data_IF_780889129636
#
_entry.id   IF_780889129636
#
_cell.length_a   1.000
_cell.length_b   1.000
_cell.length_c   1.000
_cell.angle_alpha   90.00
_cell.angle_beta   90.00
_cell.angle_gamma   90.00
#
_symmetry.space_group_name_H-M   'P 1'
#
loop_
_entity.id
_entity.type
_entity.pdbx_description
1 polymer ?
#
# COMPACT_ATOMS: atom_id res chain seq x y z
N UNK A 1 -20.36 -11.30 12.86
CA UNK A 1 -19.64 -9.99 12.34
C UNK A 1 -18.13 -10.69 13.40
N UNK A 2 -17.81 -10.61 14.26
CA UNK A 2 -16.84 -11.41 14.99
C UNK A 2 -16.13 -12.61 14.04
N UNK A 3 -17.05 -13.59 14.29
CA UNK A 3 -16.94 -14.72 13.39
C UNK A 3 -16.11 -14.69 11.78
N UNK A 4 -16.91 -13.59 10.81
CA UNK A 4 -16.55 -13.04 10.18
C UNK A 4 -14.94 -12.74 9.66
N UNK A 5 -15.01 -11.90 10.43
CA UNK A 5 -13.26 -10.92 10.87
C UNK A 5 -12.15 -12.22 10.88
N UNK A 6 -12.81 -12.92 11.83
CA UNK A 6 -11.58 -14.31 12.40
C UNK A 6 -11.48 -14.95 11.44
N UNK A 7 -12.44 -15.50 10.61
CA UNK A 7 -12.46 -16.09 9.42
C UNK A 7 -11.58 -15.96 8.27
N UNK A 8 -11.65 -14.37 7.92
CA UNK A 8 -11.07 -13.41 7.24
C UNK A 8 -9.61 -13.51 7.41
N UNK A 9 -9.03 -13.65 8.49
CA UNK A 9 -7.76 -13.43 8.92
C UNK A 9 -7.29 -14.98 9.21
N UNK A 10 -8.03 -16.02 9.41
CA UNK A 10 -7.17 -17.27 8.94
C UNK A 10 -7.53 -17.20 7.63
N UNK A 11 -7.96 -17.04 6.65
CA UNK A 11 -7.88 -17.38 5.46
C UNK A 11 -6.30 -17.03 4.62
N UNK A 12 -6.42 -15.69 5.24
CA UNK A 12 -5.49 -14.67 4.28
C UNK A 12 -3.77 -15.29 4.82
N UNK A 13 -3.66 -15.92 6.69
CA UNK A 13 -2.65 -17.05 6.90
C UNK A 13 -2.43 -17.70 6.43
N UNK A 14 -3.52 -18.19 5.99
CA UNK A 14 -3.74 -19.77 5.65
C UNK A 14 -2.83 -19.95 3.63
N UNK A 15 -3.57 -18.91 3.30
CA UNK A 15 -2.75 -18.62 2.26
C UNK A 15 -1.92 -17.65 1.29
N UNK A 16 -0.93 -16.99 3.00
CA UNK A 16 -0.09 -16.18 2.98
C UNK A 16 0.78 -16.70 2.23
N UNK A 17 1.63 -18.29 2.80
CA UNK A 17 3.26 -18.86 2.21
C UNK A 17 2.65 -18.80 0.60
N UNK A 18 1.40 -19.08 0.02
CA UNK A 18 1.34 -19.46 -1.46
C UNK A 18 2.11 -19.06 -2.29
N UNK A 19 2.12 -17.79 -2.22
CA UNK A 19 3.64 -16.84 -2.81
C UNK A 19 4.29 -16.66 -2.27
N UNK A 20 5.55 -15.79 -3.17
CA UNK A 20 6.52 -15.23 -1.77
C UNK A 20 6.51 -13.91 -1.22
N UNK A 21 7.62 -13.19 -0.93
CA UNK A 21 7.39 -11.90 -0.64
C UNK A 21 7.02 -10.91 -1.61
N UNK A 22 5.89 -9.50 -1.53
CA UNK A 22 6.14 -8.72 -2.27
C UNK A 22 7.10 -7.85 -2.57
N UNK A 23 7.36 -7.15 -3.31
CA UNK A 23 8.93 -6.39 -3.67
C UNK A 23 8.50 -4.83 -2.66
N UNK A 24 7.73 -4.55 -1.89
CA UNK A 24 7.25 -3.71 -1.17
C UNK A 24 7.81 -4.06 0.60
N UNK A 25 6.97 -5.64 0.66
CA UNK A 25 7.52 -6.31 1.94
C UNK A 25 8.83 -6.28 1.92
N UNK A 26 9.96 -6.67 0.91
CA UNK A 26 10.85 -6.61 0.81
C UNK A 26 11.92 -5.32 1.46
N UNK A 27 11.27 -4.43 0.83
CA UNK A 27 11.60 -3.19 1.14
C UNK A 27 11.40 -2.63 2.35
N UNK A 28 10.09 -2.13 2.59
CA UNK A 28 9.94 -1.91 4.09
C UNK A 28 10.59 -3.16 5.24
N UNK A 29 10.52 -4.27 4.97
CA UNK A 29 11.82 -5.45 6.01
C UNK A 29 12.87 -4.65 5.89
N UNK A 30 13.60 -4.22 4.64
CA UNK A 30 14.65 -4.21 4.43
C UNK A 30 14.67 -2.34 5.31
N UNK A 31 13.91 -1.42 5.59
CA UNK A 31 13.69 -0.54 6.29
C UNK A 31 13.47 -0.61 7.75
N UNK A 32 12.91 -1.74 7.80
CA UNK A 32 12.62 -2.05 9.26
C UNK A 32 13.97 -2.16 9.78
N UNK A 33 14.94 -3.01 9.28
CA UNK A 33 16.00 -2.71 10.03
C UNK A 33 16.70 -1.80 10.69
N UNK A 34 16.92 -0.19 10.39
CA UNK A 34 16.65 0.70 10.58
C UNK A 34 15.91 1.67 10.41
N UNK A 35 15.35 1.60 11.62
CA UNK A 35 14.49 2.09 12.50
C UNK A 35 14.52 3.63 12.24
N UNK A 36 13.45 4.58 11.71
CA UNK A 36 14.31 6.05 11.55
C UNK A 36 12.54 6.87 12.21
N UNK A 37 12.20 8.21 12.32
CA UNK A 37 11.10 8.65 12.59
C UNK A 37 10.56 8.97 10.89
N UNK A 38 10.91 8.44 10.16
CA UNK A 38 10.55 8.89 8.42
C UNK A 38 11.66 8.38 7.68
N UNK A 39 10.96 8.21 6.42
CA UNK A 39 12.14 7.76 5.17
C UNK A 39 11.76 8.48 4.12
N UNK A 40 12.62 8.99 2.95
CA UNK A 40 12.58 9.38 1.94
C UNK A 40 10.99 9.50 0.98
N UNK A 41 10.44 8.20 0.89
CA UNK A 41 9.72 7.39 -0.23
C UNK A 41 8.19 7.65 0.78
N UNK A 42 8.60 7.03 2.05
CA UNK A 42 7.21 6.71 3.10
C UNK A 42 7.85 7.11 4.09
N UNK A 43 6.50 7.09 4.92
CA UNK A 43 6.39 7.67 6.62
C UNK A 43 7.18 6.09 7.49
N UNK A 44 6.78 6.32 8.76
CA UNK A 44 7.54 5.18 9.65
C UNK A 44 6.72 3.83 9.57
N UNK A 45 5.63 4.12 9.71
CA UNK A 45 4.45 3.16 10.02
C UNK A 45 4.48 1.94 9.91
N UNK A 46 4.71 2.07 8.11
CA UNK A 46 4.30 0.26 7.43
C UNK A 46 5.96 -0.70 7.97
N UNK A 47 6.91 0.28 7.31
CA UNK A 47 8.46 -0.11 7.75
C UNK A 47 8.52 -0.58 9.57
N UNK A 48 7.83 0.44 10.34
CA UNK A 48 8.02 -0.30 11.79
C UNK A 48 7.05 -1.29 11.98
N UNK A 49 5.71 -1.67 11.33
CA UNK A 49 4.92 -2.95 11.24
C UNK A 49 5.68 -4.18 10.81
N UNK A 50 6.49 -3.82 9.76
CA UNK A 50 7.48 -5.11 9.61
C UNK A 50 8.62 -5.41 10.37
N UNK A 51 9.28 -4.10 11.05
CA UNK A 51 10.13 -4.80 11.87
C UNK A 51 9.41 -5.18 13.17
N UNK A 52 8.07 -4.94 13.46
CA UNK A 52 7.21 -5.60 14.84
C UNK A 52 7.18 -6.69 14.60
N UNK A 53 6.67 -7.01 13.26
CA UNK A 53 6.02 -7.87 12.89
C UNK A 53 7.64 -9.58 12.80
N UNK A 54 8.28 -9.21 12.54
CA UNK A 54 9.53 -9.57 11.89
C UNK A 54 10.36 -10.06 13.39
N UNK A 55 10.43 -9.10 14.42
CA UNK A 55 10.68 -9.52 15.61
C UNK A 55 10.27 -10.49 16.49
N UNK A 56 9.24 -10.17 16.34
CA UNK A 56 7.92 -11.37 17.54
C UNK A 56 7.69 -12.49 16.88
N UNK A 57 7.57 -12.41 15.67
CA UNK A 57 7.09 -13.48 15.04
C UNK A 57 8.03 -14.79 14.01
N UNK A 58 9.47 -13.80 13.52
CA UNK A 58 10.19 -14.39 12.95
C UNK A 58 10.41 -13.57 11.47
N UNK A 59 11.28 -13.58 10.91
CA UNK A 59 11.66 -13.64 9.39
C UNK A 59 10.93 -14.13 8.24
N UNK A 60 9.36 -14.46 8.00
CA UNK A 60 9.35 -14.89 7.60
C UNK A 60 7.75 -14.29 6.21
N UNK A 61 7.35 -14.86 5.28
CA UNK A 61 6.38 -14.01 4.42
C UNK A 61 5.32 -14.01 5.44
N UNK A 62 4.94 -15.13 5.91
CA UNK A 62 3.39 -15.23 7.26
C UNK A 62 3.75 -14.32 8.26
N UNK A 63 4.90 -14.35 8.73
CA UNK A 63 5.32 -13.36 10.06
C UNK A 63 4.85 -11.96 9.64
N UNK A 64 5.31 -11.69 8.43
CA UNK A 64 5.10 -9.93 7.89
C UNK A 64 3.61 -9.73 7.65
N UNK A 65 2.78 -10.79 7.14
CA UNK A 65 1.66 -10.97 6.81
C UNK A 65 0.23 -11.03 8.13
N UNK A 66 0.85 -11.47 9.51
CA UNK A 66 -0.16 -11.40 10.30
C UNK A 66 -0.61 -9.92 10.85
N UNK A 67 -0.37 -8.54 10.60
CA UNK A 67 -0.50 -7.54 11.15
C UNK A 67 -1.48 -6.97 9.58
N UNK A 68 -1.42 -7.46 8.78
CA UNK A 68 -2.16 -7.41 7.29
C UNK A 68 -3.45 -8.37 7.42
N UNK A 69 -3.26 -9.46 7.71
CA UNK A 69 -4.66 -10.21 8.25
C UNK A 69 -5.32 -9.54 9.65
N UNK A 70 -4.65 -9.01 10.40
CA UNK A 70 -5.86 -8.28 11.55
C UNK A 70 -5.97 -7.40 11.29
N UNK A 71 -5.36 -6.33 10.33
CA UNK A 71 -6.42 -5.05 9.65
C UNK A 71 -7.35 -5.49 8.71
N UNK A 72 -7.08 -6.70 7.97
CA UNK A 72 -8.21 -7.13 7.31
C UNK A 72 -9.43 -7.09 8.57
N UNK A 73 -9.25 -7.94 9.57
CA UNK A 73 -10.35 -8.21 10.50
C UNK A 73 -10.60 -7.08 10.95
N UNK A 74 -10.18 -6.46 11.37
CA UNK A 74 -9.98 -4.92 12.12
C UNK A 74 -11.71 -3.84 11.02
N UNK A 75 -11.23 -4.17 10.12
CA UNK A 75 -11.81 -3.82 8.56
C UNK A 75 -13.19 -3.64 8.46
N UNK A 76 -13.42 -5.39 8.18
CA UNK A 76 -14.73 -5.97 8.85
C UNK A 76 -15.55 -5.62 9.77
N UNK A 77 -14.76 -5.65 10.70
CA UNK A 77 -15.53 -5.26 12.20
C UNK A 77 -15.79 -3.62 11.87
N UNK A 78 -15.14 -2.74 11.68
CA UNK A 78 -15.39 -1.37 11.40
C UNK A 78 -16.61 -0.79 10.24
N UNK A 79 -16.25 -1.81 9.25
CA UNK A 79 -17.38 -1.28 8.08
C UNK A 79 -19.14 -2.16 8.43
N UNK A 80 -19.09 -2.95 9.36
CA UNK A 80 -20.42 -3.66 9.87
C UNK A 80 -20.38 -2.73 10.82
N UNK A 81 -19.88 -2.32 11.87
CA UNK A 81 -19.86 -1.12 12.87
C UNK A 81 -20.28 0.32 12.11
N UNK A 82 -20.26 0.57 10.78
CA UNK A 82 -20.44 1.55 10.18
C UNK A 82 -22.07 1.17 9.89
N UNK A 83 -22.67 0.28 9.07
CA UNK A 83 -23.55 0.19 8.70
C UNK A 83 -24.74 -0.48 9.77
N UNK A 84 -24.01 -0.17 10.95
CA UNK A 84 -24.69 -0.07 12.61
C UNK A 84 -25.12 1.34 12.79
N UNK A 85 -24.05 2.24 12.69
CA UNK A 85 -24.58 3.65 12.93
C UNK A 85 -25.10 4.36 12.22
N UNK A 86 -25.23 3.73 10.85
CA UNK A 86 -26.35 4.19 9.76
C UNK A 86 -27.61 4.02 10.20
N UNK A 87 -28.16 3.00 11.06
CA UNK A 87 -29.35 2.49 11.10
C UNK A 87 -29.54 0.84 11.02
N UNK A 88 -28.65 0.36 10.49
CA UNK A 88 -28.55 -1.34 10.05
C UNK A 88 -28.91 -2.05 10.80
N UNK A 89 -30.02 -2.84 10.57
CA UNK A 89 -29.96 -3.70 11.79
C UNK A 89 -29.07 -5.19 11.25
N UNK A 90 -29.25 -6.55 12.03
CA UNK A 90 -28.15 -7.58 11.66
C UNK A 90 -27.78 -8.04 10.22
N UNK A 91 -28.78 -8.29 9.54
CA UNK A 91 -28.59 -8.66 7.98
C UNK A 91 -28.32 -7.37 7.32
N UNK A 92 -28.02 -5.84 7.75
CA UNK A 92 -27.09 -4.86 7.31
C UNK A 92 -25.90 -4.92 7.40
N UNK A 93 -25.76 -5.29 8.76
CA UNK A 93 -24.13 -5.40 9.53
C UNK A 93 -23.96 -6.82 8.28
N UNK A 94 -24.54 -8.21 8.32
CA UNK A 94 -23.95 -9.21 8.23
C UNK A 94 -23.53 -9.34 6.75
N UNK A 95 -24.19 -8.07 5.92
CA UNK A 95 -24.17 -7.67 4.77
C UNK A 95 -22.49 -6.68 4.63
N UNK A 96 -22.64 -6.04 5.04
CA UNK A 96 -21.54 -5.35 5.20
C UNK A 96 -19.81 -5.81 5.42
N UNK A 97 -20.16 -6.70 6.73
CA UNK A 97 -19.20 -7.66 7.01
C UNK A 97 -18.56 -8.77 5.92
N UNK A 98 -19.76 -9.31 5.38
CA UNK A 98 -19.60 -10.29 4.86
C UNK A 98 -18.94 -10.08 3.18
N UNK A 99 -19.54 -8.85 2.44
CA UNK A 99 -19.03 -7.79 1.51
C UNK A 99 -17.61 -7.22 1.77
N UNK A 100 -17.21 -6.71 2.70
CA UNK A 100 -15.72 -6.20 2.71
C UNK A 100 -14.89 -7.59 3.03
N UNK A 101 -15.47 -8.65 3.51
CA UNK A 101 -14.41 -9.86 4.22
C UNK A 101 -14.24 -10.55 2.91
N UNK A 102 -15.18 -10.43 1.81
CA UNK A 102 -14.69 -10.85 0.20
C UNK A 102 -14.40 -9.40 -0.91
N UNK A 103 -14.41 -8.62 -0.77
CA UNK A 103 -14.03 -7.55 -1.88
C UNK A 103 -12.94 -7.65 -2.21
N UNK A 104 -12.25 -7.15 -3.24
CA UNK A 104 -11.13 -7.25 -3.96
C UNK A 104 -9.98 -6.27 -3.33
N UNK A 105 -10.36 -5.17 -2.64
CA UNK A 105 -9.27 -3.67 -2.18
C UNK A 105 -8.83 -4.71 -0.51
N UNK A 106 -10.13 -5.02 0.28
CA UNK A 106 -9.51 -5.30 1.55
C UNK A 106 -8.75 -6.49 2.06
N UNK A 107 -8.94 -7.63 0.73
CA UNK A 107 -8.50 -8.91 0.27
C UNK A 107 -6.75 -8.59 -0.28
N UNK A 108 -6.74 -7.98 -0.77
CA UNK A 108 -5.37 -7.45 -1.62
C UNK A 108 -4.43 -6.76 -0.39
N UNK A 109 -5.50 -5.93 0.02
CA UNK A 109 -4.63 -4.66 1.66
C UNK A 109 -4.38 -5.91 2.75
N UNK A 110 -5.26 -7.18 2.76
CA UNK A 110 -5.13 -8.32 3.84
C UNK A 110 -4.29 -8.55 3.40
N UNK A 111 -3.74 -9.65 2.55
CA UNK A 111 -2.86 -10.35 2.02
C UNK A 111 -1.27 -9.87 2.34
N UNK A 112 -1.20 -8.63 1.66
CA UNK A 112 0.13 -8.57 1.60
C UNK A 112 0.65 -7.22 2.60
N UNK A 113 2.01 -7.04 3.27
CA UNK A 113 1.74 -5.42 4.12
C UNK A 113 2.31 -4.24 2.60
N UNK A 114 1.41 -3.60 3.17
CA UNK A 114 1.57 -2.13 1.78
C UNK A 114 1.16 -1.32 2.65
N UNK A 115 1.06 -0.04 2.11
CA UNK A 115 1.09 1.53 3.05
C UNK A 115 0.00 1.30 2.84
N UNK A 116 -0.98 0.89 1.95
CA UNK A 116 -2.74 0.58 2.08
C UNK A 116 -3.49 -0.25 3.18
N UNK A 117 -2.71 -0.55 3.52
CA UNK A 117 -3.05 -1.90 4.42
C UNK A 117 -3.34 -1.43 6.13
N UNK A 118 -2.36 -0.52 7.01
CA UNK A 118 -3.15 0.37 7.95
C UNK A 118 -3.95 1.74 7.85
N UNK A 119 -3.95 2.28 6.35
CA UNK A 119 -4.47 3.44 6.15
C UNK A 119 -6.09 2.71 5.95
N UNK A 120 -6.63 1.93 5.49
CA UNK A 120 -7.74 1.19 5.21
C UNK A 120 -8.38 1.21 6.54
N UNK A 121 -7.98 0.96 7.69
CA UNK A 121 -8.30 0.85 9.06
C UNK A 121 -8.70 1.87 9.35
N UNK A 122 -7.25 2.80 9.50
CA UNK A 122 -6.84 4.18 10.19
C UNK A 122 -8.70 5.11 9.43
N UNK A 123 -8.84 4.98 8.36
CA UNK A 123 -9.48 5.53 7.66
C UNK A 123 -10.96 5.35 8.15
N UNK A 124 -11.02 4.21 8.54
CA UNK A 124 -12.35 3.50 8.34
C UNK A 124 -12.78 3.88 10.02
N UNK A 125 -12.04 3.74 11.02
CA UNK A 125 -12.21 4.23 12.08
C UNK A 125 -12.12 5.34 12.23
N UNK A 126 -11.79 6.69 11.69
CA UNK A 126 -11.76 7.85 11.57
C UNK A 126 -13.64 8.51 10.77
N UNK A 127 -13.58 7.09 10.05
CA UNK A 127 -15.10 7.64 9.21
C UNK A 127 -16.07 7.40 10.25
N UNK A 128 -15.94 6.26 10.94
CA UNK A 128 -17.16 5.80 12.24
C UNK A 128 -17.32 6.98 13.43
N UNK A 129 -15.91 7.21 13.57
CA UNK A 129 -15.98 8.71 14.42
C UNK A 129 -16.76 9.90 14.08
N UNK A 130 -16.58 10.05 12.89
CA UNK A 130 -17.04 11.20 12.47
C UNK A 130 -18.60 10.58 12.04
N UNK A 131 -19.01 9.74 11.54
CA UNK A 131 -20.22 9.14 11.69
C UNK A 131 -20.82 9.89 13.31
N UNK A 132 -20.51 9.46 14.22
CA UNK A 132 -20.78 9.29 15.47
C UNK A 132 -20.97 10.69 15.84
N UNK A 133 -19.82 11.41 15.94
CA UNK A 133 -20.06 12.78 15.77
C UNK A 133 -21.37 13.33 15.25
N UNK A 134 -21.65 13.49 14.11
CA UNK A 134 -22.89 13.71 12.99
C UNK A 134 -24.05 13.23 13.36
N UNK A 135 -23.92 11.92 13.92
CA UNK A 135 -25.43 11.55 14.32
C UNK A 135 -25.87 11.52 15.50
N UNK A 136 -24.86 11.43 16.59
CA UNK A 136 -25.24 11.38 18.06
C UNK A 136 -24.96 12.53 18.29
N UNK A 137 -24.57 13.57 18.13
CA UNK A 137 -23.90 14.62 18.60
C UNK A 137 -23.05 14.70 19.34
N UNK A 138 -22.22 13.81 20.64
CA UNK A 138 -20.89 13.34 20.97
C UNK A 138 -19.93 14.13 20.43
N UNK A 139 -19.40 15.27 20.65
CA UNK A 139 -18.71 15.45 20.81
C UNK A 139 -16.54 15.06 20.93
N UNK A 140 -17.21 13.76 21.86
CA UNK A 140 -16.17 13.42 22.59
C UNK A 140 -15.24 12.90 21.33
N UNK A 141 -16.17 11.99 19.98
CA UNK A 141 -15.34 11.48 19.32
C UNK A 141 -14.50 12.53 18.33
N UNK A 142 -14.90 13.86 18.14
CA UNK A 142 -13.66 14.41 17.56
C UNK A 142 -12.44 14.19 17.92
N UNK A 143 -12.03 14.31 19.63
CA UNK A 143 -10.53 13.74 20.32
C UNK A 143 -10.00 12.87 19.67
N UNK A 144 -10.86 11.37 19.39
CA UNK A 144 -10.82 10.22 18.42
C UNK A 144 -10.65 10.44 16.81
N UNK A 145 -11.18 11.59 15.64
CA UNK A 145 -10.85 11.95 14.68
C UNK A 145 -9.43 12.11 14.64
N UNK A 146 -9.13 13.30 15.75
CA UNK A 146 -7.61 14.22 15.66
C UNK A 146 -6.45 12.76 15.90
N UNK A 147 -7.05 12.17 17.00
CA UNK A 147 -6.36 10.90 17.38
C UNK A 147 -5.55 10.30 16.50
N UNK A 148 -6.66 9.79 15.76
CA UNK A 148 -6.46 8.78 15.13
C UNK A 148 -6.01 9.19 13.50
N UNK A 149 -6.44 10.68 12.77
CA UNK A 149 -5.59 11.29 11.83
C UNK A 149 -4.39 11.43 12.11
N UNK A 150 -4.16 11.97 13.38
CA UNK A 150 -2.48 11.98 13.46
C UNK A 150 -1.53 10.82 13.51
N UNK A 151 -1.93 9.56 14.34
CA UNK A 151 -1.67 8.15 13.92
C UNK A 151 -1.65 8.04 12.11
N UNK A 152 -2.35 8.42 11.66
CA UNK A 152 -2.56 7.86 9.91
C UNK A 152 -1.81 8.94 9.32
N UNK A 153 -1.48 9.83 9.78
CA UNK A 153 0.02 10.53 8.89
C UNK A 153 1.45 9.97 9.23
N UNK A 154 1.56 9.16 9.82
CA UNK A 154 2.50 8.34 9.99
C UNK A 154 2.80 7.95 9.34
N UNK A 155 1.77 6.66 8.48
CA UNK A 155 1.30 5.96 7.23
C UNK A 155 1.24 6.55 6.10
N UNK A 156 0.95 7.78 5.73
CA UNK A 156 0.28 8.50 4.52
C UNK A 156 -0.45 9.70 4.89
N UNK A 157 0.33 10.88 4.16
CA UNK A 157 -0.60 12.20 4.38
C UNK A 157 -1.56 12.05 3.49
N UNK A 158 -2.14 11.09 3.08
CA UNK A 158 -3.57 11.17 2.27
C UNK A 158 -5.09 11.24 3.09
N UNK A 159 -4.73 10.85 4.35
CA UNK A 159 -5.56 11.18 5.43
C UNK A 159 -6.25 12.68 5.50
N UNK A 160 -5.43 13.64 4.71
CA UNK A 160 -5.85 15.34 4.75
C UNK A 160 -6.94 15.04 3.38
N UNK A 161 -6.81 14.30 3.08
CA UNK A 161 -7.90 14.01 1.67
C UNK A 161 -9.21 13.56 1.98
N UNK A 162 -9.36 12.64 2.94
CA UNK A 162 -10.55 12.29 3.93
C UNK A 162 -11.52 13.40 4.48
N UNK A 163 -9.69 14.42 5.75
CA UNK A 163 -10.79 15.11 6.35
C UNK A 163 -10.97 16.16 5.68
N UNK A 164 -10.35 16.68 4.73
CA UNK A 164 -10.16 18.28 3.41
C UNK A 164 -11.55 17.82 2.80
N UNK A 165 -12.05 16.69 2.03
CA UNK A 165 -13.47 16.63 1.74
C UNK A 165 -14.47 16.66 2.34
N UNK A 166 -14.31 15.46 3.51
CA UNK A 166 -15.47 16.27 4.72
C UNK A 166 -16.13 17.45 4.99
N UNK A 167 -14.81 17.83 5.52
CA UNK A 167 -14.52 19.48 5.69
C UNK A 167 -15.53 19.98 4.69
N UNK A 168 -15.09 20.14 3.17
CA UNK A 168 -15.61 20.84 2.24
C UNK A 168 -17.41 20.41 2.39
N UNK A 169 -17.14 19.39 2.09
CA UNK A 169 -18.73 18.61 2.55
C UNK A 169 -19.31 19.49 3.63
N UNK A 170 -18.87 19.59 4.69
CA UNK A 170 -19.68 20.15 6.11
C UNK A 170 -20.01 20.94 5.44
N UNK A 171 -18.55 22.62 5.23
CA UNK A 171 -18.92 23.81 4.70
C UNK A 171 -19.84 24.04 3.86
N UNK A 172 -20.33 23.15 2.19
CA UNK A 172 -21.06 23.18 1.62
C UNK A 172 -22.58 23.07 1.71
N UNK A 173 -22.74 21.75 2.61
CA UNK A 173 -23.96 21.27 2.75
C UNK A 173 -24.57 21.13 4.39
N UNK A 174 -23.76 21.51 5.05
CA UNK A 174 -23.78 21.14 6.58
C UNK A 174 -23.61 19.93 7.31
N UNK A 175 -23.85 19.37 8.38
CA UNK A 175 -24.19 20.33 9.54
C UNK A 175 -23.08 21.47 10.08
N UNK A 176 -23.62 22.55 9.67
CA UNK A 176 -22.19 23.56 10.29
C UNK A 176 -22.13 24.23 11.63
N UNK A 177 -22.92 23.60 12.79
CA UNK A 177 -23.34 23.56 13.75
C UNK A 177 -22.53 23.05 14.64
N UNK A 178 -21.17 21.88 14.07
CA UNK A 178 -20.21 20.93 14.81
C UNK A 178 -19.13 22.04 14.38
N UNK A 179 -19.12 22.89 13.43
CA UNK A 179 -17.73 24.19 13.66
C UNK A 179 -17.70 24.84 15.06
N UNK A 180 -18.62 25.05 15.19
CA UNK A 180 -19.27 25.73 16.76
C UNK A 180 -18.62 24.58 18.35
N UNK A 181 -18.44 23.61 17.79
CA UNK A 181 -17.93 22.86 19.13
C UNK A 181 -16.39 22.54 19.08
N UNK A 182 -16.21 23.30 20.27
CA UNK A 182 -14.55 23.49 20.61
C UNK A 182 -14.05 22.15 20.91
N UNK A 183 -14.48 20.97 20.55
CA UNK A 183 -13.72 19.86 20.87
C UNK A 183 -13.34 19.23 19.46
N UNK A 184 -14.24 20.27 18.31
CA UNK A 184 -13.37 19.56 17.04
C UNK A 184 -11.65 20.18 16.79
N UNK A 185 -12.26 21.62 17.67
CA UNK A 185 -10.72 22.37 17.15
C UNK A 185 -9.75 21.49 17.89
N UNK A 186 -10.01 21.28 19.75
CA UNK A 186 -9.25 20.10 20.37
C UNK A 186 -8.62 18.88 19.98
N UNK A 187 -9.20 18.37 18.88
CA UNK A 187 -9.17 17.06 18.18
C UNK A 187 -7.97 17.62 17.01
N UNK A 188 -8.49 18.18 16.56
CA UNK A 188 -7.54 19.25 15.35
C UNK A 188 -5.87 19.36 15.80
N UNK A 189 -6.03 20.33 16.96
CA UNK A 189 -4.91 20.40 17.42
C UNK A 189 -4.07 19.01 18.22
N UNK A 190 -5.09 17.99 19.02
CA UNK A 190 -4.57 16.66 18.82
C UNK A 190 -3.38 16.35 17.46
N UNK A 191 -4.62 16.25 16.92
CA UNK A 191 -4.33 15.36 15.39
C UNK A 191 -2.83 15.84 14.88
N UNK A 192 -2.54 17.29 14.75
CA UNK A 192 -0.95 18.45 15.16
C UNK A 192 -0.27 17.73 15.49
N UNK A 193 -0.14 17.74 17.22
CA UNK A 193 0.49 17.30 18.44
C UNK A 193 1.00 16.03 17.79
N UNK A 194 0.15 15.30 17.27
CA UNK A 194 0.99 13.60 17.30
C UNK A 194 0.99 13.97 16.09
N UNK A 195 0.77 14.04 14.85
CA UNK A 195 1.65 14.33 13.34
C UNK A 195 2.78 15.12 13.73
N UNK A 196 3.18 15.76 14.74
CA UNK A 196 4.01 16.84 14.75
C UNK A 196 6.01 16.11 14.34
N UNK A 197 5.86 14.59 14.84
CA UNK A 197 7.02 14.65 14.76
C UNK A 197 7.28 14.10 12.90
N UNK A 198 6.67 13.61 12.61
CA UNK A 198 6.61 13.33 11.07
C UNK A 198 6.19 14.85 10.10
N UNK A 199 5.49 15.65 10.58
CA UNK A 199 5.85 16.68 9.85
C UNK A 199 7.03 17.51 10.05
N UNK A 200 8.07 17.69 11.25
CA UNK A 200 9.00 18.56 11.61
C UNK A 200 10.20 17.35 10.37
N UNK A 201 10.03 16.37 10.32
CA UNK A 201 10.90 15.40 9.54
C UNK A 201 10.92 15.97 8.09
N UNK A 202 9.45 15.74 7.53
CA UNK A 202 8.80 16.51 6.33
C UNK A 202 9.62 17.80 5.90
N UNK A 203 9.39 18.62 7.04
CA UNK A 203 9.47 20.44 7.40
C UNK A 203 11.10 20.58 6.73
N UNK A 204 12.24 19.35 7.69
CA UNK A 204 13.62 19.72 8.12
C UNK A 204 14.60 19.15 6.48
N UNK A 205 13.63 18.52 5.98
CA UNK A 205 14.29 17.03 4.95
C UNK A 205 13.85 17.33 3.39
N UNK A 206 13.26 19.01 3.36
CA UNK A 206 12.84 19.58 2.03
C UNK A 206 11.66 18.90 1.19
N UNK A 207 10.88 18.39 2.41
CA UNK A 207 9.53 17.41 2.01
C UNK A 207 9.65 16.77 1.16
N UNK A 208 10.35 15.51 1.85
CA UNK A 208 10.23 14.44 0.44
C UNK A 208 9.49 13.86 -0.18
N UNK A 209 8.28 13.81 0.29
CA UNK A 209 6.98 12.86 0.05
C UNK A 209 6.46 13.88 -0.84
N UNK A 210 6.73 15.18 -1.15
CA UNK A 210 6.05 16.28 -2.06
C UNK A 210 6.85 16.18 -3.40
N UNK A 211 8.02 15.79 -3.07
CA UNK A 211 9.16 15.43 -4.29
C UNK A 211 8.93 13.84 -5.24
N UNK A 212 8.05 13.04 -4.02
CA UNK A 212 7.57 12.02 -4.15
C UNK A 212 6.72 11.84 -5.04
N UNK A 213 5.61 12.41 -5.04
CA UNK A 213 4.32 12.90 -5.31
C UNK A 213 4.58 13.63 -6.50
N UNK A 214 5.55 14.56 -6.89
CA UNK A 214 5.78 15.21 -8.10
C UNK A 214 6.44 13.95 -8.94
N UNK A 215 7.36 13.47 -8.79
CA UNK A 215 7.63 12.30 -9.57
C UNK A 215 6.33 11.08 -10.32
N UNK A 216 6.19 10.71 -9.42
CA UNK A 216 4.79 9.54 -9.86
C UNK A 216 3.78 10.18 -10.74
N UNK A 217 3.58 11.45 -10.60
CA UNK A 217 2.69 12.44 -11.03
C UNK A 217 3.29 12.55 -12.86
N UNK A 218 4.41 12.48 -12.61
CA UNK A 218 5.08 13.00 -14.26
C UNK A 218 5.10 11.32 -14.67
N UNK A 219 5.38 10.04 -14.05
CA UNK A 219 5.83 8.96 -14.71
C UNK A 219 4.65 8.15 -15.06
N UNK A 220 3.60 8.62 -13.98
CA UNK A 220 2.47 7.35 -13.77
C UNK A 220 0.69 7.94 -14.08
N UNK A 221 1.06 9.96 -14.02
CA UNK A 221 -0.10 10.01 -13.82
C UNK A 221 -1.03 10.04 -15.14
N UNK A 222 -0.83 10.10 -16.23
CA UNK A 222 -1.53 9.72 -17.07
C UNK A 222 -2.51 8.21 -17.24
N UNK A 223 -1.68 7.47 -16.87
CA UNK A 223 -2.29 5.73 -16.60
C UNK A 223 -3.13 5.63 -15.76
N UNK A 224 -2.47 6.68 -14.28
CA UNK A 224 -3.36 6.53 -13.31
C UNK A 224 -4.86 7.74 -13.81
N UNK A 225 -4.58 8.44 -14.32
CA UNK A 225 -6.39 9.16 -15.23
C UNK A 225 -7.20 8.55 -15.99
N UNK A 226 -6.01 7.70 -16.87
CA UNK A 226 -6.91 6.48 -18.04
C UNK A 226 -7.84 5.40 -16.88
N UNK A 227 -7.17 4.72 -15.72
CA UNK A 227 -7.42 3.61 -15.19
C UNK A 227 -8.78 4.29 -14.40
N UNK A 228 -8.57 5.90 -13.89
CA UNK A 228 -8.90 5.91 -12.43
C UNK A 228 -11.10 5.22 -12.22
N UNK A 229 -11.85 5.98 -13.15
CA UNK A 229 -12.92 5.29 -13.35
C UNK A 229 -13.42 3.87 -14.01
N UNK A 230 -12.74 3.31 -14.25
CA UNK A 230 -12.92 1.48 -14.35
C UNK A 230 -12.23 0.96 -12.83
N UNK A 231 -11.34 1.38 -12.52
CA UNK A 231 -11.17 1.04 -11.02
C UNK A 231 -11.63 1.38 -9.76
N UNK A 232 -12.59 2.30 -9.74
CA UNK A 232 -13.53 2.92 -8.73
C UNK A 232 -14.59 1.42 -8.61
N UNK A 233 -15.08 0.90 -10.16
CA UNK A 233 -15.47 -0.22 -9.65
C UNK A 233 -15.50 -1.46 -9.46
N UNK A 234 -14.07 -1.81 -9.82
CA UNK A 234 -12.95 -2.79 -9.71
C UNK A 234 -12.26 -3.22 -8.47
N UNK A 235 -12.11 -2.21 -7.74
CA UNK A 235 -11.69 -2.17 -6.31
C UNK A 235 -12.68 -2.87 -5.21
N UNK A 236 -13.80 -3.15 -5.23
CA UNK A 236 -14.87 -3.09 -5.02
C UNK A 236 -15.26 -4.59 -5.10
N UNK A 237 -15.78 -4.12 -6.46
CA UNK A 237 -16.67 -5.64 -7.20
C UNK A 237 -17.58 -4.72 -7.97
N UNK A 238 -18.07 -5.02 -9.10
CA UNK A 238 -19.25 -4.36 -9.42
C UNK A 238 -20.22 -4.32 -8.83
N UNK A 239 -20.53 -5.57 -8.19
CA UNK A 239 -21.90 -6.04 -7.71
C UNK A 239 -21.69 -4.81 -6.43
N UNK A 240 -21.18 -4.65 -5.39
CA UNK A 240 -20.59 -3.76 -4.52
C UNK A 240 -20.64 -2.20 -4.45
N UNK A 241 -20.38 -1.74 -6.03
CA UNK A 241 -20.31 -0.64 -6.85
C UNK A 241 -21.75 0.04 -7.00
N UNK A 242 -22.59 -1.35 -7.34
CA UNK A 242 -23.96 -0.92 -7.14
C UNK A 242 -24.88 -0.51 -5.80
N UNK A 243 -24.43 -1.38 -4.99
CA UNK A 243 -24.76 -1.18 -3.22
C UNK A 243 -24.12 0.19 -3.33
N UNK A 244 -22.44 0.75 -3.48
CA UNK A 244 -22.46 1.77 -3.23
C UNK A 244 -23.15 3.06 -4.11
N UNK A 245 -23.59 2.95 -4.97
CA UNK A 245 -24.41 3.99 -5.25
C UNK A 245 -25.89 4.17 -4.26
N UNK A 246 -26.22 2.83 -4.13
CA UNK A 246 -27.81 3.09 -2.56
C UNK A 246 -27.26 3.75 -1.77
N UNK A 247 -25.93 3.63 -1.08
CA UNK A 247 -24.90 4.32 -0.14
C UNK A 247 -25.30 5.21 -0.33
N UNK A 248 -24.51 5.99 -1.10
CA UNK A 248 -24.26 7.61 -2.14
C UNK A 248 -25.33 8.31 -1.81
N UNK A 249 -26.77 7.97 -2.40
CA UNK A 249 -28.01 8.30 -2.19
C UNK A 249 -28.32 8.56 -0.93
N UNK A 250 -28.24 7.41 0.33
CA UNK A 250 -28.66 7.11 1.40
C UNK A 250 -28.11 8.48 2.06
N UNK A 251 -26.91 8.56 1.77
CA UNK A 251 -26.25 10.09 2.97
C UNK A 251 -26.45 10.87 2.12
N UNK A 252 -26.63 11.11 0.93
CA UNK A 252 -26.81 12.35 0.29
C UNK A 252 -28.41 12.94 0.73
N UNK A 253 -29.57 12.18 0.94
CA UNK A 253 -30.53 12.79 1.50
C UNK A 253 -30.55 12.97 2.90
N UNK A 254 -29.43 12.14 3.90
CA UNK A 254 -29.95 12.52 5.47
C UNK A 254 -28.64 13.87 5.56
N UNK A 255 -29.78 15.20 5.72
CA UNK A 255 -28.86 16.23 5.81
C UNK A 255 -27.67 16.41 6.96
N UNK A 256 -27.99 15.46 8.10
CA UNK A 256 -26.48 15.62 9.14
C UNK A 256 -25.16 14.52 8.56
N UNK A 257 -25.04 13.44 7.40
CA UNK A 257 -24.78 13.03 7.09
C UNK A 257 -23.83 13.04 5.58
N UNK A 258 -24.88 14.23 4.64
CA UNK A 258 -24.46 14.58 3.81
C UNK A 258 -23.18 14.73 3.40
N UNK A 259 -22.33 15.30 4.18
CA UNK A 259 -20.95 16.30 4.03
C UNK A 259 -19.99 15.00 3.44
N UNK A 260 -20.43 13.33 4.00
CA UNK A 260 -19.60 12.16 3.33
C UNK A 260 -20.32 11.98 2.19
N UNK A 261 -21.49 12.30 1.75
CA UNK A 261 -21.83 11.88 0.41
C UNK A 261 -20.91 12.69 -0.85
N UNK A 262 -21.25 14.03 -0.07
CA UNK A 262 -20.06 15.20 -0.90
C UNK A 262 -18.15 14.68 -0.99
N UNK A 263 -18.02 14.07 0.15
CA UNK A 263 -16.51 13.95 0.50
C UNK A 263 -15.93 13.17 -1.05
N UNK A 264 -16.53 11.82 -1.41
CA UNK A 264 -16.00 11.01 -2.17
C UNK A 264 -15.89 11.39 -3.69
N UNK A 265 -17.24 12.08 -4.57
CA UNK A 265 -16.62 12.70 -5.34
C UNK A 265 -15.95 14.04 -5.62
N UNK A 266 -15.71 14.75 -4.26
CA UNK A 266 -14.35 15.73 -4.13
C UNK A 266 -13.01 14.84 -3.90
N UNK A 267 -12.77 14.18 -3.30
CA UNK A 267 -11.74 13.00 -3.02
C UNK A 267 -11.33 12.79 -4.73
N UNK A 268 -12.37 12.24 -5.78
CA UNK A 268 -12.45 11.87 -6.81
C UNK A 268 -11.98 12.88 -7.47
N UNK A 269 -12.00 14.06 -7.26
CA UNK A 269 -11.94 15.35 -8.44
C UNK A 269 -10.71 14.93 -7.79
N UNK A 270 -9.89 15.53 -6.77
CA UNK A 270 -8.53 15.88 -6.43
C UNK A 270 -7.73 14.91 -6.72
N UNK A 271 -8.00 13.20 -6.64
CA UNK A 271 -6.85 12.44 -6.95
C UNK A 271 -6.99 12.18 -8.42
N UNK A 272 -8.04 12.43 -8.92
CA UNK A 272 -7.90 12.98 -10.95
C UNK A 272 -6.98 13.98 -11.24
N UNK A 273 -7.23 15.39 -10.44
CA UNK A 273 -6.70 16.31 -10.82
C UNK A 273 -4.65 15.85 -10.81
N UNK A 274 -4.62 15.51 -9.58
CA UNK A 274 -3.33 15.37 -8.93
C UNK A 274 -2.56 14.28 -10.11
N UNK A 275 -3.44 13.19 -10.73
CA UNK A 275 -2.70 12.14 -11.37
C UNK A 275 -2.30 11.16 -10.24
N UNK A 276 -3.05 11.14 -9.42
CA UNK A 276 -3.13 10.28 -7.46
C UNK A 276 -3.17 8.72 -7.88
N UNK A 277 -2.95 7.75 -7.89
CA UNK A 277 -3.45 6.26 -7.57
C UNK A 277 -4.91 5.97 -7.31
N UNK A 278 -5.73 5.21 -8.19
CA UNK A 278 -7.22 5.60 -7.92
C UNK A 278 -7.23 4.73 -6.86
N UNK A 279 -6.90 3.74 -5.88
CA UNK A 279 -6.87 3.16 -4.69
C UNK A 279 -6.83 4.66 -3.48
N UNK A 280 -6.47 5.65 -3.65
CA UNK A 280 -6.34 6.57 -3.14
C UNK A 280 -7.71 6.89 -2.45
N UNK A 281 -8.82 6.88 -3.06
CA UNK A 281 -10.44 6.74 -2.96
C UNK A 281 -11.28 5.26 -2.70
N UNK A 282 -10.43 4.62 -2.17
CA UNK A 282 -10.86 3.28 -1.79
C UNK A 282 -11.57 3.29 -0.60
N UNK A 283 -10.95 3.65 0.31
CA UNK A 283 -11.49 4.27 1.45
C UNK A 283 -13.26 4.82 1.79
N UNK A 284 -13.31 5.78 0.69
CA UNK A 284 -14.76 6.19 1.01
C UNK A 284 -15.56 5.03 0.26
N UNK A 285 -14.92 4.38 -0.92
CA UNK A 285 -15.98 2.93 -0.93
C UNK A 285 -16.58 2.62 0.14
N UNK A 286 -15.62 1.92 1.16
CA UNK A 286 -16.35 1.44 2.41
C UNK A 286 -17.21 2.11 2.99
N UNK A 287 -17.38 3.10 3.39
CA UNK A 287 -18.32 3.46 4.14
C UNK A 287 -19.60 3.46 3.25
N UNK A 288 -19.32 4.53 2.13
CA UNK A 288 -20.70 4.19 0.94
C UNK A 288 -21.40 2.49 0.74
N UNK A 289 -20.24 1.72 0.68
CA UNK A 289 -20.52 0.21 0.29
C UNK A 289 -21.76 0.06 2.08
N UNK A 290 -21.15 0.46 3.37
CA UNK A 290 -21.86 0.19 4.92
C UNK A 290 -23.19 0.39 4.64
N UNK A 291 -23.22 2.29 3.82
CA UNK A 291 -24.23 2.91 3.99
C UNK A 291 -25.23 2.32 2.84
N UNK A 292 -24.51 1.73 1.89
CA UNK A 292 -25.78 0.88 0.77
C UNK A 292 -26.51 -0.46 1.14
N UNK A 293 -25.21 -1.03 2.32
CA UNK A 293 -25.91 -2.66 2.84
C UNK A 293 -27.08 -2.29 3.65
N UNK A 294 -27.36 -0.82 4.46
CA UNK A 294 -28.70 -0.38 5.21
C UNK A 294 -29.69 -0.51 3.98
N UNK A 295 -29.83 0.19 2.76
CA UNK A 295 -30.56 -0.04 1.92
C UNK A 295 -30.66 -1.02 1.35
N UNK A 296 -29.98 -1.61 1.13
CA UNK A 296 -29.91 -3.14 0.58
C UNK A 296 -30.84 -4.38 1.37
N UNK A 297 -30.24 -3.90 2.39
CA UNK A 297 -30.83 -5.23 3.40
C UNK A 297 -33.06 -4.97 3.42
N UNK A 298 -33.27 -4.07 3.38
CA UNK A 298 -34.35 -3.74 2.64
C UNK A 298 -35.16 -3.96 1.18
N UNK A 299 -34.35 -4.83 0.32
CA UNK A 299 -34.80 -5.07 -0.93
C UNK A 299 -35.31 -6.70 -1.08
N UNK A 300 -36.64 -6.47 -1.89
CA UNK A 300 -37.55 -7.24 -2.21
C UNK A 300 -36.72 -8.68 -3.31
N UNK A 301 -35.93 -8.13 -3.70
CA UNK A 301 -34.75 -9.39 -4.24
C UNK A 301 -33.37 -9.61 -3.86
N UNK A 302 -33.42 -9.14 -2.44
CA UNK A 302 -31.80 -9.39 -1.90
C UNK A 302 -31.78 -10.83 -1.66
N UNK A 303 -32.13 -12.15 -1.78
CA UNK A 303 -31.50 -13.37 -2.71
C UNK A 303 -30.51 -13.24 -3.99
N UNK A 304 -31.36 -12.36 -5.07
CA UNK A 304 -30.52 -12.22 -5.90
C UNK A 304 -28.95 -11.24 -5.84
N UNK A 305 -29.46 -10.08 -4.60
CA UNK A 305 -28.40 -9.35 -4.72
C UNK A 305 -26.83 -10.36 -3.79
N UNK A 306 -27.55 -10.96 -2.62
CA UNK A 306 -26.57 -12.12 -1.93
C UNK A 306 -25.75 -13.19 -3.08
N UNK A 307 -27.06 -13.95 -4.02
CA UNK A 307 -26.10 -14.27 -4.65
C UNK A 307 -25.38 -13.89 -5.63
N UNK A 308 -25.27 -12.64 -6.43
CA UNK A 308 -24.71 -11.73 -7.31
C UNK A 308 -23.39 -11.29 -6.03
N UNK A 309 -23.16 -11.42 -4.95
CA UNK A 309 -22.18 -10.76 -3.95
C UNK A 309 -21.32 -12.03 -3.98
N UNK A 310 -21.93 -13.40 -4.00
CA UNK A 310 -21.39 -14.50 -4.13
C UNK A 310 -20.26 -14.98 -4.96
N UNK A 311 -20.81 -14.66 -6.26
CA UNK A 311 -19.97 -14.67 -7.42
C UNK A 311 -18.72 -13.12 -7.30
N UNK A 312 -19.05 -12.52 -6.72
CA UNK A 312 -18.41 -11.17 -7.34
C UNK A 312 -16.85 -11.70 -6.05
N UNK A 313 -17.59 -12.25 -4.61
CA UNK A 313 -16.96 -13.15 -3.47
C UNK A 313 -15.42 -13.86 -4.58
N UNK A 314 -16.20 -14.97 -5.27
CA UNK A 314 -14.97 -16.00 -6.42
C UNK A 314 -14.59 -15.34 -7.27
N UNK A 315 -14.86 -14.26 -8.07
CA UNK A 315 -13.97 -13.62 -8.69
C UNK A 315 -13.07 -13.40 -8.23
N UNK A 316 -13.27 -12.13 -6.80
CA UNK A 316 -12.41 -11.25 -5.56
C UNK A 316 -10.98 -11.89 -5.50
N UNK A 317 -11.71 -13.44 -4.89
CA UNK A 317 -10.97 -14.49 -4.66
C UNK A 317 -9.74 -14.77 -5.19
N UNK A 318 -10.43 -14.82 -6.96
CA UNK A 318 -8.62 -15.71 -8.19
C UNK A 318 -8.56 -14.34 -8.43
N UNK A 319 -8.68 -13.25 -7.92
CA UNK A 319 -8.36 -11.76 -8.20
C UNK A 319 -7.07 -11.73 -7.08
N UNK A 320 -7.27 -11.35 -6.14
CA UNK A 320 -6.91 -10.67 -4.94
C UNK A 320 -6.23 -11.72 -3.93
N UNK A 321 -6.12 -12.70 -4.23
CA UNK A 321 -5.54 -14.29 -3.18
C UNK A 321 -4.93 -15.13 -4.42
N UNK A 322 -3.46 -15.74 -3.56
CA UNK A 322 -2.70 -16.68 -4.30
C UNK A 322 -3.41 -18.21 -4.98
N UNK A 323 -4.31 -18.18 -5.42
CA UNK A 323 -4.93 -19.23 -5.70
C UNK A 323 -4.63 -19.89 -6.93
N UNK A 324 -3.77 -18.62 -7.91
CA UNK A 324 -3.61 -19.34 -8.92
C UNK A 324 -1.90 -19.65 -8.50
N UNK A 325 -1.57 -20.81 -9.13
CA UNK A 325 -0.52 -21.44 -9.55
C UNK A 325 0.72 -20.50 -9.73
N UNK A 326 1.64 -20.34 -8.85
CA UNK A 326 2.61 -19.47 -9.06
C UNK A 326 4.04 -19.73 -10.78
N UNK A 327 3.51 -20.66 -11.25
CA UNK A 327 4.42 -21.16 -12.78
C UNK A 327 3.29 -20.89 -13.74
N UNK A 328 2.40 -20.95 -13.23
CA UNK A 328 1.12 -20.27 -14.06
C UNK A 328 0.57 -18.84 -14.76
N UNK A 329 0.88 -17.97 -13.26
CA UNK A 329 0.38 -17.02 -12.89
C UNK A 329 0.94 -15.74 -14.38
N UNK A 330 2.05 -16.22 -15.00
CA UNK A 330 2.40 -15.52 -16.21
C UNK A 330 1.70 -15.52 -17.39
N UNK A 331 1.20 -14.91 -18.08
CA UNK A 331 0.04 -14.94 -19.38
C UNK A 331 -0.97 -14.80 -18.73
N UNK A 332 -1.87 -15.12 -17.28
CA UNK A 332 -3.11 -14.61 -16.65
C UNK A 332 -3.50 -13.32 -16.53
N UNK A 333 -4.94 -13.14 -17.05
CA UNK A 333 -5.42 -11.75 -16.60
C UNK A 333 -5.07 -11.24 -15.28
N UNK A 334 -5.01 -12.40 -14.37
CA UNK A 334 -4.76 -11.64 -12.78
C UNK A 334 -3.31 -11.29 -12.53
N UNK A 335 -2.19 -11.70 -13.57
CA UNK A 335 -0.97 -10.85 -13.05
C UNK A 335 -0.92 -9.82 -13.53
N UNK A 336 -2.01 -9.35 -14.69
CA UNK A 336 -2.32 -8.13 -15.04
C UNK A 336 -3.01 -7.10 -14.33
N UNK A 337 -4.07 -7.51 -13.41
CA UNK A 337 -4.97 -7.13 -12.79
C UNK A 337 -4.21 -6.27 -11.31
N UNK A 338 -3.72 -7.26 -10.65
CA UNK A 338 -3.31 -7.60 -9.05
C UNK A 338 -1.79 -7.76 -9.30
N UNK A 339 -1.24 -6.53 -9.32
CA UNK A 339 0.26 -6.13 -9.05
C UNK A 339 0.75 -7.05 -7.67
N UNK A 340 0.31 -6.87 -7.07
CA UNK A 340 0.83 -8.09 -5.74
C UNK A 340 1.12 -9.06 -6.13
N UNK A 341 0.22 -9.74 -6.52
CA UNK A 341 0.49 -11.17 -6.84
C UNK A 341 1.30 -11.51 -8.21
N UNK A 342 1.63 -10.50 -8.76
CA UNK A 342 2.59 -10.28 -10.44
C UNK A 342 3.82 -10.16 -9.45
N UNK A 343 4.00 -9.52 -8.73
CA UNK A 343 5.40 -9.24 -7.51
C UNK A 343 5.86 -9.67 -6.57
N UNK A 344 4.77 -10.85 -6.38
CA UNK A 344 4.85 -11.44 -5.35
C UNK A 344 5.96 -13.00 -5.68
N UNK A 345 6.18 -13.31 -7.10
CA UNK A 345 6.55 -14.28 -7.48
C UNK A 345 7.66 -14.13 -7.87
N UNK A 346 8.72 -15.10 -7.52
CA UNK A 346 10.37 -15.35 -8.30
C UNK A 346 11.42 -14.12 -7.08
N UNK A 347 10.83 -13.42 -6.18
CA UNK A 347 11.94 -12.30 -5.72
C UNK A 347 13.05 -13.21 -5.19
N UNK A 348 13.12 -14.85 -4.44
CA UNK A 348 14.06 -15.47 -4.29
C UNK A 348 14.70 -15.43 -5.37
N UNK A 349 14.67 -16.33 -6.58
CA UNK A 349 15.19 -16.39 -7.72
C UNK A 349 15.87 -15.14 -7.95
N UNK A 350 15.24 -14.02 -8.11
CA UNK A 350 16.37 -12.32 -8.01
C UNK A 350 17.49 -13.01 -7.31
N UNK A 351 17.57 -13.54 -5.80
CA UNK A 351 18.76 -13.52 -5.08
C UNK A 351 19.13 -14.59 -5.69
N UNK A 352 18.78 -15.43 -5.77
CA UNK A 352 19.66 -17.27 -6.47
C UNK A 352 20.36 -17.05 -7.54
N UNK A 353 19.44 -15.98 -8.60
CA UNK A 353 20.36 -15.91 -10.11
C UNK A 353 21.37 -15.00 -9.88
N UNK A 354 21.09 -13.85 -9.16
CA UNK A 354 22.06 -12.88 -8.88
C UNK A 354 23.83 -13.91 -8.11
N UNK A 355 23.59 -14.74 -7.00
CA UNK A 355 24.73 -15.21 -6.81
C UNK A 355 25.48 -15.88 -7.80
N UNK A 356 25.02 -17.05 -8.86
CA UNK A 356 25.25 -17.64 -9.57
C UNK A 356 25.88 -16.63 -10.47
N UNK A 357 25.58 -15.71 -10.69
CA UNK A 357 26.62 -14.79 -11.45
C UNK A 357 27.49 -14.24 -10.16
N UNK A 358 27.85 -14.01 -9.00
CA UNK A 358 28.77 -13.53 -8.36
C UNK A 358 29.59 -14.51 -8.03
N UNK A 359 29.35 -15.82 -7.87
CA UNK A 359 29.86 -17.34 -7.79
C UNK A 359 30.75 -17.79 -9.10
N UNK A 360 30.32 -17.15 -10.01
CA UNK A 360 30.77 -17.41 -11.30
C UNK A 360 32.64 -16.33 -11.44
N UNK A 361 32.33 -15.37 -10.59
CA UNK A 361 33.42 -14.52 -10.68
C UNK A 361 35.19 -14.48 -10.08
N UNK A 362 36.31 -14.30 -10.64
CA UNK A 362 37.23 -14.72 -10.59
C UNK A 362 37.78 -14.36 -8.26
N UNK A 363 38.08 -15.63 -7.71
CA UNK A 363 38.32 -15.16 -6.22
C UNK A 363 38.68 -14.30 -6.15
N UNK A 364 39.66 -13.28 -6.31
CA UNK A 364 40.31 -12.00 -5.82
C UNK A 364 38.91 -11.22 -6.35
N UNK A 365 38.27 -10.60 -7.29
CA UNK A 365 37.32 -10.03 -7.68
C UNK A 365 35.78 -10.04 -6.90
N UNK A 366 35.65 -11.42 -6.22
CA UNK A 366 34.26 -11.78 -5.69
C UNK A 366 34.68 -11.16 -4.18
N UNK A 367 36.07 -11.53 -3.29
CA UNK A 367 36.09 -10.65 -2.46
C UNK A 367 35.79 -9.64 -1.98
N UNK A 368 36.05 -8.79 -2.86
CA UNK A 368 35.99 -7.25 -2.95
C UNK A 368 34.74 -7.05 -3.59
N UNK A 369 33.77 -7.79 -4.51
CA UNK A 369 32.49 -7.32 -5.57
C UNK A 369 31.36 -6.17 -4.41
N UNK A 370 30.32 -5.49 -4.47
CA UNK A 370 29.28 -5.96 -3.84
C UNK A 370 28.32 -5.66 -5.49
N UNK A 371 26.90 -4.93 -4.53
CA UNK A 371 25.37 -5.72 -5.62
C UNK A 371 24.89 -4.21 -6.03
N UNK A 372 24.99 -3.86 -6.82
CA UNK A 372 24.44 -2.37 -7.61
C UNK A 372 22.87 -2.64 -7.72
N UNK A 373 21.93 -2.64 -7.20
CA UNK A 373 20.12 -2.87 -7.60
C UNK A 373 19.76 -1.91 -8.59
N UNK A 374 18.99 -1.67 -8.84
CA UNK A 374 18.14 -0.55 -9.88
C UNK A 374 17.23 -0.05 -9.05
N UNK A 375 16.51 -1.05 -8.60
CA UNK A 375 14.93 -1.02 -7.60
C UNK A 375 14.85 -1.67 -6.10
N UNK A 376 13.95 -0.49 -5.65
CA UNK A 376 14.10 -0.97 -4.15
C UNK A 376 13.77 -2.55 -4.08
N UNK A 377 13.02 -3.19 -4.86
CA UNK A 377 12.32 -4.86 -4.61
C UNK A 377 13.49 -5.68 -4.96
N UNK A 378 14.37 -5.43 -6.27
CA UNK A 378 15.82 -6.29 -6.68
C UNK A 378 16.40 -5.92 -4.72
N UNK A 379 16.83 -4.71 -4.43
CA UNK A 379 17.69 -4.68 -3.51
C UNK A 379 17.14 -5.46 -2.19
N UNK A 380 16.01 -5.58 -1.74
CA UNK A 380 14.88 -6.44 -0.96
C UNK A 380 15.72 -7.07 -1.05
N UNK A 381 14.99 -7.75 -2.25
CA UNK A 381 15.26 -9.51 -2.37
C UNK A 381 16.83 -9.89 -2.10
N UNK A 382 17.94 -9.26 -2.57
CA UNK A 382 19.20 -9.41 -2.71
C UNK A 382 19.54 -8.97 -1.12
N UNK A 383 19.36 -8.64 -0.38
CA UNK A 383 19.00 -8.24 1.28
C UNK A 383 18.83 -9.55 2.03
N UNK A 384 17.21 -9.65 1.55
CA UNK A 384 16.60 -10.85 2.47
C UNK A 384 17.57 -12.38 2.26
N UNK A 385 17.97 -12.97 1.14
CA UNK A 385 18.71 -13.78 0.82
C UNK A 385 20.40 -13.73 1.05
N UNK A 386 20.80 -12.70 1.61
CA UNK A 386 22.17 -12.52 1.02
C UNK A 386 23.22 -13.55 1.96
N UNK A 387 22.75 -13.59 3.71
CA UNK A 387 23.27 -15.41 4.18
C UNK A 387 23.00 -16.45 3.59
N UNK A 388 21.79 -16.57 3.17
CA UNK A 388 21.22 -18.33 2.14
C UNK A 388 22.28 -18.28 1.26
N UNK A 389 22.80 -17.14 0.05
CA UNK A 389 23.08 -17.25 -1.54
C UNK A 389 24.94 -16.49 -0.91
N UNK A 390 25.37 -15.81 0.05
CA UNK A 390 26.22 -15.66 0.22
C UNK A 390 26.29 -14.43 -0.85
N UNK A 391 25.38 -13.87 -0.73
CA UNK A 391 25.69 -12.28 -1.43
C UNK A 391 26.43 -11.29 -1.01
N UNK A 392 27.39 -10.57 -1.61
CA UNK A 392 28.12 -9.20 -1.15
C UNK A 392 27.18 -7.96 -0.94
N UNK A 393 27.60 -7.28 0.13
CA UNK A 393 26.58 -5.74 0.58
C UNK A 393 25.94 -5.61 -0.80
N UNK A 394 24.74 -4.81 -0.63
CA UNK A 394 24.01 -4.32 -1.45
C UNK A 394 23.50 -2.95 -0.97
N UNK A 395 23.68 -2.35 -2.43
CA UNK A 395 23.49 -0.41 -2.18
C UNK A 395 22.35 -0.70 -3.79
N UNK A 396 21.83 0.28 -3.66
CA UNK A 396 20.36 0.83 -4.91
C UNK A 396 21.04 2.79 -4.36
N UNK A 397 20.48 3.49 -5.49
CA UNK A 397 20.23 4.51 -5.69
C UNK A 397 18.71 4.82 -5.56
N UNK A 398 17.74 3.85 -5.59
CA UNK A 398 16.60 4.01 -5.20
C UNK A 398 15.72 4.23 -3.83
N UNK A 399 14.87 5.87 -4.15
CA UNK A 399 14.23 6.22 -2.74
C UNK A 399 15.07 6.14 -1.79
N UNK A 400 14.36 6.11 -0.67
CA UNK A 400 15.32 5.76 0.78
C UNK A 400 17.03 5.10 0.54
N UNK A 401 17.45 4.07 -0.15
CA UNK A 401 18.38 3.50 -0.27
C UNK A 401 19.61 4.45 -0.53
N UNK A 402 19.23 5.76 -1.75
CA UNK A 402 20.25 6.41 -1.96
C UNK A 402 20.74 7.03 -0.84
N UNK A 403 19.98 7.12 0.32
CA UNK A 403 20.23 8.44 2.10
C UNK A 403 21.42 7.29 2.47
N UNK A 404 22.30 6.09 2.01
CA UNK A 404 21.93 5.00 2.71
C UNK A 404 23.79 5.07 2.50
N UNK A 405 24.11 5.88 1.34
CA UNK A 405 24.99 6.13 0.72
C UNK A 405 26.28 5.19 -0.04
N UNK A 406 26.78 5.47 -0.59
CA UNK A 406 27.54 5.00 -2.23
C UNK A 406 28.44 3.44 -1.40
N UNK A 407 28.56 2.82 -2.12
CA UNK A 407 29.61 1.70 -2.26
C UNK A 407 31.22 2.19 -1.53
N UNK A 408 31.87 1.87 -1.02
CA UNK A 408 33.21 2.43 -0.50
C UNK A 408 34.15 2.72 -1.45
N UNK A 409 35.04 3.48 -1.27
CA UNK A 409 35.46 4.07 -2.59
C UNK A 409 36.64 3.38 -3.31
N UNK A 410 37.00 2.32 -2.82
CA UNK A 410 38.27 1.23 -3.02
C UNK A 410 37.45 0.08 -3.92
N UNK A 411 36.10 0.25 -4.14
CA UNK A 411 35.31 -1.06 -4.75
C UNK A 411 35.15 -1.15 -6.01
N UNK A 412 35.94 -2.41 -7.26
CA UNK A 412 36.24 -2.14 -8.06
C UNK A 412 35.10 -2.62 -9.41
N UNK A 413 34.34 -3.96 -8.49
CA UNK A 413 33.75 -4.71 -8.92
C UNK A 413 32.46 -4.82 -8.56
N UNK A 414 31.30 -4.69 -9.74
CA UNK A 414 30.25 -4.54 -9.09
C UNK A 414 29.12 -5.40 -10.11
N UNK A 415 28.32 -6.30 -10.04
CA UNK A 415 27.24 -6.97 -9.91
C UNK A 415 26.48 -6.36 -10.02
N UNK A 416 26.05 -5.59 -11.11
CA UNK A 416 24.60 -4.74 -11.45
C UNK A 416 23.41 -5.37 -11.35
N UNK A 417 22.33 -5.56 -10.63
CA UNK A 417 21.07 -6.05 -11.45
C UNK A 417 19.47 -4.60 -11.93
N UNK A 418 19.89 -4.93 -12.73
CA UNK A 418 18.46 -3.88 -13.36
C UNK A 418 18.71 -2.79 -14.49
N UNK A 419 19.82 -2.26 -14.11
CA UNK A 419 19.88 -1.08 -14.77
C UNK A 419 20.76 -1.08 -15.84
N UNK A 420 20.48 -0.18 -17.43
CA UNK A 420 20.26 -0.95 -18.55
C UNK A 420 21.60 -0.79 -18.80
N UNK A 421 22.92 -2.03 -19.59
CA UNK A 421 23.68 -1.91 -19.89
C UNK A 421 24.30 -0.61 -20.32
N UNK A 422 23.53 -0.17 -21.24
CA UNK A 422 24.17 1.14 -21.72
C UNK A 422 24.42 2.63 -20.53
N UNK A 423 23.35 2.48 -19.82
CA UNK A 423 24.05 3.37 -18.41
C UNK A 423 25.00 3.15 -17.45
N UNK A 424 25.24 2.09 -17.65
CA UNK A 424 26.36 1.22 -16.74
C UNK A 424 28.15 1.97 -17.55
N UNK A 425 27.76 1.67 -19.00
CA UNK A 425 29.12 2.01 -19.72
C UNK A 425 29.03 3.84 -19.64
N UNK A 426 28.96 4.11 -19.39
CA UNK A 426 29.28 5.65 -18.97
C UNK A 426 30.08 5.80 -17.24
N UNK A 427 29.59 4.85 -16.53
CA UNK A 427 29.89 4.84 -15.12
C UNK A 427 31.02 3.75 -15.00
N UNK A 428 31.63 2.76 -15.62
CA UNK A 428 32.41 2.07 -15.62
C UNK A 428 33.70 1.73 -17.05
N UNK A 429 34.75 1.50 -16.28
CA UNK A 429 35.22 1.29 -17.98
C UNK A 429 35.00 -0.33 -18.71
N UNK A 430 34.76 -1.12 -18.10
CA UNK A 430 34.40 -2.54 -18.46
C UNK A 430 33.20 -3.12 -17.81
N UNK A 431 32.15 -2.86 -18.71
CA UNK A 431 30.95 -4.19 -18.26
C UNK A 431 30.59 -5.29 -19.30
N UNK A 432 30.22 -6.22 -18.24
CA UNK A 432 29.38 -7.25 -19.38
C UNK A 432 28.35 -7.96 -18.63
N UNK A 433 27.45 -8.16 -19.86
CA UNK A 433 26.23 -8.67 -19.77
C UNK A 433 26.45 -10.25 -19.07
N UNK A 434 26.30 -11.03 -18.00
CA UNK A 434 26.10 -12.12 -17.58
C UNK A 434 25.29 -12.39 -17.21
N UNK A 435 24.08 -12.26 -17.58
CA UNK A 435 22.76 -12.97 -17.66
C UNK A 435 21.47 -12.17 -17.85
N UNK A 436 20.00 -12.92 -17.80
CA UNK A 436 18.77 -11.83 -17.76
C UNK A 436 18.38 -12.25 -16.75
N UNK A 437 17.38 -12.15 -15.92
CA UNK A 437 16.46 -12.77 -14.84
C UNK A 437 15.47 -13.42 -15.61
N UNK A 438 15.01 -14.70 -14.91
CA UNK A 438 14.22 -15.48 -15.49
C UNK A 438 13.39 -15.73 -15.08
N UNK A 439 12.12 -15.97 -14.76
CA UNK A 439 11.00 -16.81 -14.07
C UNK A 439 9.69 -16.39 -13.09
N UNK A 440 10.01 -14.72 -13.45
CA UNK A 440 9.21 -14.15 -13.07
C UNK A 440 7.96 -13.44 -13.86
N UNK A 441 6.74 -13.29 -13.62
CA UNK A 441 5.77 -12.63 -14.44
C UNK A 441 5.76 -11.45 -14.64
N UNK A 442 6.42 -10.61 -14.06
CA UNK A 442 6.41 -8.84 -13.89
C UNK A 442 7.40 -8.25 -14.29
N UNK A 443 7.83 -7.30 -13.90
CA UNK A 443 8.77 -6.15 -14.36
C UNK A 443 10.44 -6.73 -14.11
N UNK A 444 10.77 -8.05 -12.87
CA UNK A 444 11.86 -8.61 -12.77
C UNK A 444 11.95 -9.82 -14.19
N UNK A 445 11.38 -10.04 -15.18
CA UNK A 445 11.55 -10.80 -16.22
C UNK A 445 12.01 -10.23 -17.10
N UNK A 446 13.46 -10.65 -17.63
CA UNK A 446 14.43 -10.06 -18.81
C UNK A 446 15.31 -9.18 -18.00
N UNK A 447 14.91 -8.61 -16.92
CA UNK A 447 15.98 -7.42 -16.16
C UNK A 447 17.48 -8.25 -16.44
N UNK A 448 18.38 -7.21 -16.65
CA UNK A 448 19.58 -7.80 -16.89
C UNK A 448 21.00 -7.69 -15.62
N UNK A 449 21.84 -8.79 -15.87
CA UNK A 449 22.42 -8.56 -14.29
C UNK A 449 24.14 -8.63 -15.71
N UNK A 450 24.36 -7.56 -15.06
CA UNK A 450 26.08 -7.19 -15.57
C UNK A 450 27.12 -6.73 -14.58
N UNK A 451 28.40 -7.14 -14.84
CA UNK A 451 29.00 -7.47 -14.26
C UNK A 451 30.58 -5.96 -14.73
N UNK A 452 30.12 -5.54 -14.04
CA UNK A 452 31.43 -3.63 -13.97
C UNK A 452 32.24 -3.50 -13.47
N UNK A 453 33.21 -3.74 -13.71
CA UNK A 453 34.55 -3.44 -13.24
C UNK A 453 35.41 -1.87 -13.64
N UNK A 454 36.12 -1.34 -12.74
CA UNK A 454 36.75 0.20 -12.35
C UNK A 454 36.24 1.21 -13.09
N UNK A 455 35.26 1.70 -11.77
CA UNK A 455 34.54 2.93 -11.99
C UNK A 455 35.23 3.72 -12.62
N UNK A 456 34.97 4.93 -13.28
CA UNK A 456 35.72 5.84 -14.41
C UNK A 456 36.13 6.85 -13.28
N UNK A 457 35.18 7.33 -12.42
CA UNK A 457 35.71 8.35 -11.48
C UNK A 457 35.20 8.16 -9.82
N UNK A 458 35.53 8.50 -8.51
CA UNK A 458 35.49 7.99 -7.25
C UNK A 458 33.99 8.01 -7.02
N UNK A 459 33.46 7.22 -6.12
CA UNK A 459 31.80 6.68 -5.88
C UNK A 459 31.45 7.43 -5.39
N UNK A 460 32.08 8.91 -4.79
CA UNK A 460 31.42 10.50 -4.29
C UNK A 460 30.97 10.99 -5.43
N UNK A 461 31.65 10.84 -6.90
CA UNK A 461 30.89 11.34 -7.65
C UNK A 461 30.51 10.99 -9.00
N UNK A 462 30.12 10.03 -8.68
CA UNK A 462 29.17 8.60 -9.23
C UNK A 462 27.66 8.50 -8.15
N UNK A 463 27.60 8.24 -7.13
CA UNK A 463 26.55 8.20 -6.52
C UNK A 463 25.83 9.30 -6.30
N UNK A 464 25.98 10.30 -6.62
CA UNK A 464 24.83 11.74 -6.73
C UNK A 464 24.03 11.84 -8.56
N UNK A 465 24.62 11.02 -9.04
CA UNK A 465 23.37 10.30 -10.35
C UNK A 465 23.30 9.35 -10.19
N UNK A 466 23.11 8.47 -9.11
CA UNK A 466 22.29 7.20 -9.28
C UNK A 466 21.13 7.56 -8.59
N UNK A 467 20.80 8.50 -8.10
CA UNK A 467 19.64 8.86 -7.53
C UNK A 467 18.40 9.01 -8.43
N UNK A 468 17.40 7.85 -8.37
CA UNK A 468 15.80 7.88 -8.89
C UNK A 468 14.93 7.29 -7.83
N UNK A 469 13.64 7.59 -8.40
CA UNK A 469 12.49 7.62 -7.94
C UNK A 469 11.45 6.44 -8.59
N UNK A 470 11.91 5.83 -9.99
CA UNK A 470 10.96 5.57 -10.61
C UNK A 470 12.04 4.07 -11.00
#
# INVERSE_FOLDING_TARGET
MPAIAAATVAVLLAVSPWYGYHRDELYFRMLGERPRLGYFDTPPLTPMIARVSTAIFGDTVVALRIVPALCAGALVVLVALTARELGGGRAAQVLAAAGTATSVLPLVAGHALLTLTPDLVLWSAVTLCLLRVLLRGDGRYWLWVGALSGVAAYNRDLIVVLLGSVGLGILVAGPREVLRDRRLWAGALLALAIASPNLLYQATHDWPQFQMAQALRIDEGADNRATFVPLQIVLLGPVQAVVCVAGWLRLWRNRRVRSLAIAYPVACALVLYSGGRPDYTGAFLLYLFAAGCVTAAGWRRRGVLVAALAVDAVVAVVVALPVVPAASLAGTPVAAINEVARESVGMRDVAAQTARVVSGLPAGERAGAVLLAANYGEAGALRRWADEFRLPAVYSGHNELWWWGPPPEGTRVVVSVGYPPADLGAVFARCTLAGRLSGMPGEEQDVPITVCRDPVRPWRELWPRARHYS
#
